data_IF_730896619987
#
_entry.id   IF_730896619987
#
_cell.length_a   1.000
_cell.length_b   1.000
_cell.length_c   1.000
_cell.angle_alpha   90.00
_cell.angle_beta   90.00
_cell.angle_gamma   90.00
#
_symmetry.space_group_name_H-M   'P 1'
#
loop_
_entity.id
_entity.type
_entity.pdbx_description
1 polymer ?
#
# COMPACT_ATOMS: atom_id res chain seq x y z
N UNK A 1 -8.28 10.95 1.58
CA UNK A 1 -7.26 11.17 -0.03
C UNK A 1 -6.59 10.11 -0.38
N UNK A 2 -6.33 10.18 -1.43
CA UNK A 2 -5.67 8.80 -2.26
C UNK A 2 -4.21 8.87 -2.06
N UNK A 3 -3.35 8.61 -0.60
CA UNK A 3 -2.15 8.43 -0.69
C UNK A 3 -0.88 8.37 -1.41
N UNK A 4 -1.56 7.59 -2.62
CA UNK A 4 -0.30 7.37 -3.37
C UNK A 4 0.20 8.29 -4.43
N UNK A 5 -1.05 10.19 -4.60
CA UNK A 5 -0.67 11.03 -4.99
C UNK A 5 0.30 12.05 -3.89
N UNK A 6 0.73 11.24 -2.62
CA UNK A 6 1.15 12.61 -2.09
C UNK A 6 2.60 12.50 -2.49
N UNK A 7 3.22 13.09 -2.59
CA UNK A 7 4.62 13.78 -2.89
C UNK A 7 5.84 12.96 -2.20
N UNK A 8 5.59 12.00 -1.32
CA UNK A 8 6.30 11.28 -0.81
C UNK A 8 8.00 11.18 -1.50
N UNK A 9 9.25 11.56 -0.81
CA UNK A 9 10.75 11.60 -1.76
C UNK A 9 10.71 9.98 -1.87
N UNK A 10 10.52 9.24 -1.12
CA UNK A 10 9.97 8.04 -1.29
C UNK A 10 9.40 7.39 -2.90
N UNK A 11 8.44 7.58 -2.75
CA UNK A 11 7.46 7.70 -3.93
C UNK A 11 7.84 8.07 -4.97
N UNK A 12 8.81 9.65 -5.50
CA UNK A 12 9.11 10.24 -6.38
C UNK A 12 10.90 9.51 -6.75
N UNK A 13 11.49 8.43 -6.31
CA UNK A 13 12.60 7.95 -6.13
C UNK A 13 12.29 6.70 -7.18
N UNK A 14 10.88 5.80 -6.65
CA UNK A 14 10.75 4.88 -6.99
C UNK A 14 10.17 5.54 -8.75
N UNK A 15 9.28 6.23 -8.88
CA UNK A 15 8.79 6.93 -10.11
C UNK A 15 9.89 7.14 -11.11
N UNK A 16 11.68 7.80 -10.28
CA UNK A 16 12.01 8.11 -11.49
C UNK A 16 12.71 6.49 -11.66
N UNK A 17 13.22 5.27 -10.68
CA UNK A 17 14.09 4.57 -11.09
C UNK A 17 13.23 3.31 -12.18
N UNK A 18 11.97 3.89 -12.28
CA UNK A 18 11.14 3.17 -13.06
C UNK A 18 10.86 3.66 -14.70
N UNK A 19 11.06 4.98 -14.46
CA UNK A 19 11.07 5.91 -15.96
C UNK A 19 11.57 6.32 -16.60
N UNK A 20 12.82 6.26 -16.00
CA UNK A 20 14.23 6.66 -16.23
C UNK A 20 14.34 5.67 -17.59
N UNK A 21 15.06 4.47 -16.86
CA UNK A 21 15.72 3.40 -17.79
C UNK A 21 14.42 3.07 -18.52
N UNK A 22 13.13 3.07 -18.51
CA UNK A 22 12.28 3.21 -19.22
C UNK A 22 11.73 3.68 -20.75
N UNK A 23 12.36 5.21 -20.19
CA UNK A 23 12.24 6.49 -21.18
C UNK A 23 13.56 5.45 -22.12
N UNK A 24 14.49 5.31 -21.72
CA UNK A 24 16.06 5.19 -22.34
C UNK A 24 15.75 4.27 -23.23
N UNK A 25 14.85 2.95 -22.65
CA UNK A 25 14.52 1.87 -23.46
C UNK A 25 14.11 1.97 -24.87
N UNK A 26 12.59 2.38 -24.58
CA UNK A 26 11.50 3.57 -25.55
C UNK A 26 12.08 4.23 -26.70
N UNK A 27 13.11 5.02 -25.95
CA UNK A 27 13.82 5.86 -26.90
C UNK A 27 14.56 5.19 -27.63
N UNK A 28 15.82 4.29 -27.56
CA UNK A 28 17.02 4.12 -28.00
C UNK A 28 16.69 2.75 -28.89
N UNK A 29 16.26 1.94 -27.79
CA UNK A 29 16.13 0.09 -28.22
C UNK A 29 15.15 -0.18 -29.24
N UNK A 30 13.63 0.52 -28.53
CA UNK A 30 12.34 0.07 -29.07
C UNK A 30 12.68 0.50 -30.77
N UNK A 31 13.04 1.53 -31.25
CA UNK A 31 12.76 1.75 -32.79
C UNK A 31 14.10 0.92 -33.68
N UNK A 32 14.99 0.48 -32.74
CA UNK A 32 16.01 -0.68 -33.08
C UNK A 32 15.61 -2.22 -33.63
N UNK A 33 14.45 -2.70 -32.70
CA UNK A 33 13.91 -3.67 -32.29
C UNK A 33 12.96 -3.69 -33.06
N UNK A 34 11.96 -2.52 -33.72
CA UNK A 34 11.01 -2.39 -34.14
C UNK A 34 11.28 -2.69 -36.35
N UNK A 35 12.52 -2.26 -36.42
CA UNK A 35 12.66 -2.03 -37.81
C UNK A 35 14.09 -2.99 -38.31
N UNK A 36 14.62 -3.63 -37.61
CA UNK A 36 15.63 -4.80 -37.37
C UNK A 36 15.44 -5.93 -37.58
N UNK A 37 14.57 -6.08 -36.12
CA UNK A 37 14.71 -7.56 -35.77
C UNK A 37 13.03 -8.19 -35.79
N UNK A 38 12.18 -7.52 -34.84
CA UNK A 38 10.78 -8.41 -34.92
C UNK A 38 10.09 -7.17 -34.05
N UNK A 39 8.57 -6.85 -34.75
CA UNK A 39 7.97 -6.20 -34.04
C UNK A 39 6.80 -6.76 -32.23
N UNK A 40 7.05 -8.20 -33.30
CA UNK A 40 6.76 -8.81 -31.44
C UNK A 40 6.89 -8.57 -29.95
N UNK A 41 8.41 -7.94 -30.33
CA UNK A 41 9.31 -8.04 -29.00
C UNK A 41 9.04 -6.64 -27.91
N UNK A 42 8.61 -5.18 -28.92
CA UNK A 42 8.49 -3.82 -28.52
C UNK A 42 7.07 -4.29 -28.19
N UNK A 43 6.08 -5.02 -29.36
CA UNK A 43 4.91 -4.74 -28.45
C UNK A 43 4.70 -5.54 -27.14
N UNK A 44 5.12 -6.71 -26.87
CA UNK A 44 5.01 -7.62 -25.61
C UNK A 44 6.19 -6.91 -24.28
N UNK A 45 7.55 -5.45 -24.63
CA UNK A 45 7.53 -5.20 -23.88
C UNK A 45 6.59 -3.59 -23.39
N UNK A 46 5.90 -3.22 -24.32
CA UNK A 46 4.86 -2.25 -23.76
C UNK A 46 3.91 -2.68 -23.16
N UNK A 47 3.31 -3.94 -23.30
CA UNK A 47 2.27 -4.70 -22.71
C UNK A 47 2.54 -5.07 -21.29
N UNK A 48 3.77 -5.49 -21.33
CA UNK A 48 4.51 -5.65 -20.13
C UNK A 48 4.28 -4.64 -19.23
N UNK A 49 4.98 -3.36 -19.50
CA UNK A 49 5.11 -2.41 -19.11
C UNK A 49 3.83 -1.33 -18.69
N UNK A 50 2.85 -1.52 -18.89
CA UNK A 50 1.51 -1.05 -18.62
C UNK A 50 0.81 -2.50 -17.94
N UNK A 51 1.16 -3.07 -18.00
CA UNK A 51 0.70 -4.47 -17.11
C UNK A 51 0.94 -3.78 -15.92
N UNK A 52 2.41 -3.77 -15.56
CA UNK A 52 2.94 -3.77 -14.58
C UNK A 52 3.13 -2.43 -13.92
N UNK A 53 3.01 -1.03 -14.34
CA UNK A 53 2.62 0.25 -14.15
C UNK A 53 1.21 0.18 -13.71
N UNK A 54 0.13 -0.76 -14.48
CA UNK A 54 -0.90 -0.93 -13.84
C UNK A 54 -1.50 -0.97 -12.08
N UNK A 55 -0.59 -2.70 -12.32
CA UNK A 55 -1.17 -3.02 -11.38
C UNK A 55 -0.03 -2.25 -10.15
N UNK A 56 0.92 -1.54 -10.02
CA UNK A 56 1.83 -0.52 -9.41
C UNK A 56 0.42 0.46 -8.94
N UNK A 57 -0.02 1.29 -9.92
CA UNK A 57 -1.19 2.26 -9.36
C UNK A 57 -2.29 1.80 -9.02
N UNK A 58 -2.81 0.55 -9.43
CA UNK A 58 -3.66 -0.14 -8.22
C UNK A 58 -3.84 -0.52 -7.11
N UNK A 59 -1.98 -1.36 -6.54
CA UNK A 59 -1.54 -1.26 -5.54
C UNK A 59 -1.57 -0.62 -4.47
N UNK A 60 -1.26 0.84 -4.96
CA UNK A 60 -1.09 1.83 -4.67
C UNK A 60 -2.49 2.65 -4.16
N UNK A 61 -3.28 2.91 -4.67
CA UNK A 61 -4.93 3.22 -4.97
C UNK A 61 -5.43 2.33 -3.54
N UNK A 62 -4.99 0.51 -3.84
CA UNK A 62 -6.05 -0.29 -2.87
C UNK A 62 -5.40 -0.36 -1.33
N UNK A 63 -3.99 -0.53 -1.34
CA UNK A 63 -3.56 -0.41 0.37
C UNK A 63 -4.08 0.54 1.00
N UNK A 64 -4.28 0.20 2.10
CA UNK A 64 -4.71 1.32 2.68
C UNK A 64 -3.75 1.67 4.35
N UNK A 65 -2.37 1.58 3.48
CA UNK A 65 -1.14 1.58 4.71
C UNK A 65 -0.66 0.96 5.66
N UNK A 66 0.29 1.04 6.49
CA UNK A 66 0.57 -0.30 7.17
C UNK A 66 -0.12 0.28 8.48
N UNK A 67 -0.97 -0.60 9.35
CA UNK A 67 -1.30 0.24 10.18
C UNK A 67 -0.65 0.33 11.68
N UNK A 68 -0.51 1.55 12.51
CA UNK A 68 0.68 1.81 13.17
C UNK A 68 0.70 0.86 14.22
N UNK A 69 1.81 0.61 14.79
CA UNK A 69 1.40 -0.52 15.87
C UNK A 69 1.09 -0.08 17.32
N UNK A 70 0.56 -0.46 18.59
CA UNK A 70 -0.83 0.07 19.02
C UNK A 70 0.35 1.05 20.04
N UNK A 71 1.41 0.82 20.37
CA UNK A 71 2.51 1.72 21.12
C UNK A 71 2.11 3.19 20.62
N UNK A 72 2.55 3.33 19.20
CA UNK A 72 2.42 4.54 18.32
C UNK A 72 0.97 4.83 18.44
N UNK A 73 0.15 4.27 18.32
CA UNK A 73 -1.66 4.54 18.35
C UNK A 73 -1.85 5.12 19.80
N UNK A 74 -1.06 4.44 20.48
CA UNK A 74 -1.76 5.42 22.14
C UNK A 74 -0.93 6.54 22.41
N UNK A 75 0.57 6.90 22.12
CA UNK A 75 1.24 7.72 21.60
C UNK A 75 1.03 8.78 21.54
N UNK A 76 0.61 9.25 20.07
CA UNK A 76 0.17 9.25 19.20
C UNK A 76 -1.72 9.99 18.89
N UNK A 77 -2.50 9.26 19.74
CA UNK A 77 -3.56 9.61 19.92
C UNK A 77 -4.68 9.68 18.96
N UNK A 78 -4.22 8.67 17.95
CA UNK A 78 -5.04 8.37 17.13
C UNK A 78 -6.07 7.27 16.80
N UNK A 79 -6.52 6.86 17.90
CA UNK A 79 -7.13 6.11 17.85
C UNK A 79 -8.62 6.19 17.04
N UNK A 80 -9.08 6.89 17.49
CA UNK A 80 -10.55 7.49 16.73
C UNK A 80 -10.15 7.58 15.75
N UNK A 81 -9.55 8.13 14.91
CA UNK A 81 -9.73 8.61 13.84
C UNK A 81 -9.29 6.95 13.18
N UNK A 82 -8.46 6.02 13.82
CA UNK A 82 -8.60 4.74 12.50
C UNK A 82 -9.52 4.14 13.11
N UNK A 83 -10.26 4.16 13.95
CA UNK A 83 -11.44 3.73 14.14
C UNK A 83 -12.68 4.25 13.20
N UNK A 84 -12.10 5.27 12.86
CA UNK A 84 -13.73 6.07 11.87
C UNK A 84 -12.81 5.45 10.10
N UNK A 85 -11.95 5.13 10.02
CA UNK A 85 -11.67 5.10 8.74
C UNK A 85 -11.73 3.11 9.03
N UNK A 86 -11.16 2.45 9.41
CA UNK A 86 -11.36 1.47 9.49
C UNK A 86 -12.32 0.69 9.98
N UNK A 87 -13.31 1.01 10.66
CA UNK A 87 -15.02 0.81 10.92
C UNK A 87 -14.53 -0.08 11.84
N UNK A 88 -13.53 -0.51 12.50
CA UNK A 88 -13.73 -1.45 14.21
C UNK A 88 -12.28 -0.78 15.29
N UNK A 89 -12.75 -1.12 16.46
CA UNK A 89 -11.95 -0.66 17.22
C UNK A 89 -10.03 -1.43 17.09
N UNK A 90 -9.51 -0.87 16.73
CA UNK A 90 -8.07 -1.41 16.64
C UNK A 90 -7.05 -1.84 17.88
N UNK A 91 -7.79 -1.25 18.74
CA UNK A 91 -7.50 -1.74 20.02
C UNK A 91 -8.27 -2.62 21.22
N UNK A 92 -9.30 -3.10 20.24
CA UNK A 92 -10.03 -4.25 21.25
C UNK A 92 -10.39 -3.62 22.53
N UNK A 93 -10.74 -2.54 22.73
CA UNK A 93 -11.43 -2.02 23.84
C UNK A 93 -13.31 -2.71 23.94
N UNK A 94 -13.74 -2.72 24.70
CA UNK A 94 -15.09 -3.71 24.69
C UNK A 94 -15.76 -2.65 24.69
N UNK A 95 -16.49 -2.41 23.57
CA UNK A 95 -17.87 -1.50 23.02
C UNK A 95 -18.92 -1.80 24.86
N UNK A 96 -19.55 -0.82 25.35
CA UNK A 96 -20.03 -1.20 26.78
C UNK A 96 -21.04 -1.37 26.76
N UNK A 97 -21.62 -1.73 25.46
CA UNK A 97 -23.20 -1.84 24.93
C UNK A 97 -23.75 -3.37 24.31
N UNK A 98 -22.93 -4.73 24.51
CA UNK A 98 -23.12 -5.75 23.91
C UNK A 98 -23.10 -6.46 25.33
N UNK A 99 -24.26 -7.78 25.65
CA UNK A 99 -24.08 -8.35 26.35
C UNK A 99 -23.20 -9.24 26.34
N UNK A 100 -22.47 -9.81 27.38
CA UNK A 100 -21.50 -10.79 27.95
C UNK A 100 -22.32 -12.23 27.46
N UNK A 101 -21.78 -12.56 26.45
CA UNK A 101 -21.50 -13.56 25.64
C UNK A 101 -20.79 -14.12 25.31
N UNK A 102 -19.85 -14.86 26.73
CA UNK A 102 -18.23 -15.22 27.13
C UNK A 102 -18.01 -16.04 25.71
N UNK A 103 -17.58 -15.91 24.98
CA UNK A 103 -16.76 -16.29 23.61
C UNK A 103 -16.56 -15.29 22.37
N UNK A 104 -15.18 -14.56 23.35
CA UNK A 104 -14.20 -14.20 21.81
C UNK A 104 -13.16 -13.51 22.93
N UNK A 105 -12.60 -13.47 23.44
CA UNK A 105 -11.94 -12.38 24.50
C UNK A 105 -10.57 -13.46 23.82
N UNK A 106 -9.75 -13.06 23.15
CA UNK A 106 -8.26 -13.63 22.63
C UNK A 106 -6.97 -12.80 23.30
N UNK A 107 -7.30 -12.30 24.68
CA UNK A 107 -6.17 -11.18 25.11
C UNK A 107 -6.63 -11.07 26.62
N UNK A 108 -5.92 -12.20 27.37
CA UNK A 108 -6.30 -11.91 28.90
C UNK A 108 -5.99 -10.21 29.29
N UNK A 109 -6.50 -9.99 30.22
CA UNK A 109 -6.38 -8.76 30.73
C UNK A 109 -5.31 -8.51 31.11
N UNK A 110 -4.26 -9.14 31.87
CA UNK A 110 -3.55 -9.01 32.48
C UNK A 110 -1.66 -8.11 31.46
N UNK A 111 -2.14 -9.32 30.28
CA UNK A 111 -0.96 -8.85 29.38
C UNK A 111 -1.35 -7.80 28.31
N UNK A 112 -2.76 -6.72 28.34
CA UNK A 112 -3.23 -5.53 27.66
C UNK A 112 -2.47 -4.53 27.84
N UNK A 113 -1.90 -4.21 29.12
CA UNK A 113 -1.08 -3.21 29.07
C UNK A 113 0.60 -3.27 28.95
N UNK A 114 0.59 -4.70 28.50
CA UNK A 114 1.94 -4.84 27.92
C UNK A 114 2.45 -4.96 26.18
N UNK A 115 1.22 -4.26 25.75
CA UNK A 115 1.43 -4.15 23.78
C UNK A 115 0.95 -5.24 23.14
N UNK A 116 0.30 -6.47 23.53
CA UNK A 116 0.07 -7.49 22.75
C UNK A 116 -0.91 -7.59 22.48
#
# INVERSE_FOLDING_TARGET
RPLCLSTSPANCFAWVCILVPSILYFTLALPYYWTKVHPLLPLASVFFFAMTVGCLLLACCSDPGIIPRREVILATGIAERLQQELGYNVLGEPESSMPDDGATMMVPAEVRNEGF
#
